data_IF_566245949384
#
_entry.id   IF_566245949384
#
_cell.length_a   1.000
_cell.length_b   1.000
_cell.length_c   1.000
_cell.angle_alpha   90.00
_cell.angle_beta   90.00
_cell.angle_gamma   90.00
#
_symmetry.space_group_name_H-M   'P 1'
#
loop_
_entity.id
_entity.type
_entity.pdbx_description
1 polymer ?
#
# COMPACT_ATOMS: atom_id res chain seq x y z
N UNK A 1 -28.25 39.73 3.65
CA UNK A 1 -26.86 39.20 2.66
C UNK A 1 -27.15 37.50 2.19
N UNK A 2 -27.72 37.39 1.12
CA UNK A 2 -28.11 36.33 0.42
C UNK A 2 -27.26 35.47 0.04
N UNK A 3 -27.38 34.25 -0.30
CA UNK A 3 -27.56 33.21 -0.86
C UNK A 3 -25.92 32.84 -1.64
N UNK A 4 -25.25 32.13 -0.87
CA UNK A 4 -24.51 30.43 -1.39
C UNK A 4 -25.23 29.40 -2.38
N UNK A 5 -24.22 29.35 -3.51
CA UNK A 5 -25.23 28.80 -4.41
C UNK A 5 -23.92 28.37 -5.73
N UNK A 6 -24.38 27.38 -5.94
CA UNK A 6 -23.79 26.70 -7.18
C UNK A 6 -22.83 25.71 -7.35
N UNK A 7 -22.80 24.68 -6.74
CA UNK A 7 -21.89 23.33 -7.08
C UNK A 7 -21.61 23.11 -8.34
N UNK A 8 -20.87 23.16 -9.48
CA UNK A 8 -20.59 23.06 -10.54
C UNK A 8 -20.57 21.60 -10.90
N UNK A 9 -20.35 20.52 -11.12
CA UNK A 9 -20.04 19.43 -11.79
C UNK A 9 -19.73 19.91 -12.96
N UNK A 10 -18.61 19.79 -13.80
CA UNK A 10 -18.50 19.53 -15.34
C UNK A 10 -18.29 18.16 -15.38
N UNK A 11 -19.32 17.39 -16.17
CA UNK A 11 -19.09 16.35 -16.83
C UNK A 11 -19.27 16.79 -18.30
N UNK A 12 -18.55 16.95 -18.82
CA UNK A 12 -17.98 17.06 -20.22
C UNK A 12 -18.29 15.72 -20.82
N UNK A 13 -18.93 15.11 -21.92
CA UNK A 13 -18.94 14.11 -22.60
C UNK A 13 -18.24 14.35 -23.45
N UNK A 14 -17.44 13.68 -24.41
CA UNK A 14 -16.09 13.39 -25.72
C UNK A 14 -17.83 12.27 -26.47
N UNK A 15 -18.19 13.34 -27.51
CA UNK A 15 -18.57 12.79 -28.23
C UNK A 15 -18.07 12.41 -29.67
N UNK A 16 -18.04 11.46 -30.70
CA UNK A 16 -17.85 11.30 -31.81
C UNK A 16 -16.72 11.13 -32.49
N UNK A 17 -16.72 9.65 -32.87
CA UNK A 17 -16.04 9.46 -34.41
C UNK A 17 -16.65 8.26 -34.19
N UNK A 18 -17.74 8.00 -35.46
CA UNK A 18 -17.92 6.36 -36.45
C UNK A 18 -16.73 6.22 -36.67
N UNK A 19 -16.08 4.88 -37.11
CA UNK A 19 -15.82 4.35 -38.13
C UNK A 19 -15.88 2.60 -38.39
N UNK A 20 -17.11 2.35 -39.33
CA UNK A 20 -17.47 1.09 -39.57
C UNK A 20 -16.25 0.13 -39.90
N UNK A 21 -16.03 -0.66 -38.95
CA UNK A 21 -15.42 -1.76 -40.09
C UNK A 21 -16.15 -2.71 -39.68
N UNK A 22 -16.08 -3.71 -40.52
CA UNK A 22 -16.92 -4.88 -40.61
C UNK A 22 -15.93 -6.17 -39.88
N UNK A 23 -16.97 -6.95 -39.25
CA UNK A 23 -16.32 -8.04 -38.70
C UNK A 23 -15.58 -8.86 -39.16
N UNK A 24 -14.06 -10.02 -38.68
CA UNK A 24 -13.94 -11.19 -39.12
C UNK A 24 -14.04 -11.71 -37.54
N UNK A 25 -14.79 -12.78 -37.58
CA UNK A 25 -15.06 -14.07 -36.67
C UNK A 25 -13.79 -14.03 -36.00
N UNK A 26 -13.25 -13.71 -34.53
CA UNK A 26 -12.27 -14.25 -33.73
C UNK A 26 -12.89 -15.32 -33.07
N UNK A 27 -12.95 -17.00 -32.94
CA UNK A 27 -13.30 -17.39 -32.34
C UNK A 27 -12.84 -17.24 -31.13
N UNK A 28 -13.81 -17.93 -29.94
CA UNK A 28 -13.62 -18.12 -28.51
C UNK A 28 -11.81 -17.65 -27.59
N UNK A 29 -11.67 -16.63 -27.36
CA UNK A 29 -10.70 -16.58 -26.34
C UNK A 29 -11.58 -16.03 -25.10
N UNK A 30 -11.49 -16.94 -23.57
CA UNK A 30 -12.16 -17.09 -22.90
C UNK A 30 -11.21 -15.63 -22.38
N UNK A 31 -12.38 -14.60 -21.55
CA UNK A 31 -12.37 -13.92 -20.65
C UNK A 31 -11.48 -14.55 -19.63
N UNK A 32 -10.41 -15.00 -18.99
CA UNK A 32 -9.66 -15.14 -18.43
C UNK A 32 -9.98 -13.84 -17.67
N UNK A 33 -11.10 -13.08 -16.88
CA UNK A 33 -10.76 -12.00 -16.03
C UNK A 33 -9.77 -12.49 -14.83
N UNK A 34 -8.22 -12.47 -14.95
CA UNK A 34 -7.41 -13.02 -14.00
C UNK A 34 -7.77 -11.87 -12.91
N UNK A 35 -8.09 -12.15 -12.11
CA UNK A 35 -8.46 -11.81 -10.73
C UNK A 35 -6.66 -11.68 -10.15
N UNK A 36 -5.74 -10.73 -10.64
CA UNK A 36 -4.78 -10.02 -10.59
C UNK A 36 -5.12 -9.88 -8.92
N UNK A 37 -4.85 -10.95 -7.90
CA UNK A 37 -5.00 -10.17 -6.53
C UNK A 37 -4.19 -8.91 -6.16
N UNK A 38 -4.55 -8.30 -5.81
CA UNK A 38 -3.58 -6.91 -5.95
C UNK A 38 -2.48 -7.21 -5.29
N UNK A 39 -1.94 -7.29 -6.04
CA UNK A 39 -0.37 -7.06 -5.57
C UNK A 39 -0.30 -5.99 -4.13
N UNK A 40 0.44 -6.78 -2.76
CA UNK A 40 0.36 -5.47 -1.40
C UNK A 40 1.32 -4.09 -2.64
N UNK A 41 0.81 -3.15 -1.99
CA UNK A 41 1.43 -1.96 -1.97
C UNK A 41 1.70 -1.29 -1.33
N UNK A 42 2.03 -1.99 0.07
CA UNK A 42 2.06 -1.18 1.06
C UNK A 42 3.70 -1.30 2.01
N UNK A 43 4.72 -0.48 2.29
CA UNK A 43 5.53 -0.52 3.12
C UNK A 43 5.59 0.01 4.63
N UNK A 44 5.47 -1.39 5.27
CA UNK A 44 5.41 -0.97 7.06
C UNK A 44 6.85 -0.10 7.74
N UNK A 45 6.57 0.81 7.83
CA UNK A 45 7.88 1.06 8.74
C UNK A 45 7.96 0.90 10.65
N UNK A 46 8.61 0.22 10.87
CA UNK A 46 8.62 -0.34 11.95
C UNK A 46 9.67 0.66 13.25
N UNK A 47 9.44 1.53 13.72
CA UNK A 47 10.32 1.86 15.06
C UNK A 47 10.86 2.04 16.37
N UNK A 48 10.03 1.05 17.02
CA UNK A 48 9.90 0.30 18.50
C UNK A 48 11.18 0.39 19.11
N UNK A 49 11.25 0.93 20.13
CA UNK A 49 12.21 1.09 20.67
C UNK A 49 11.81 0.70 22.17
N UNK A 50 11.93 -0.68 22.61
CA UNK A 50 12.76 -0.78 24.22
C UNK A 50 13.55 -0.53 25.24
N UNK A 51 14.22 0.69 24.75
CA UNK A 51 15.74 0.76 25.33
C UNK A 51 16.03 2.26 24.20
N UNK A 52 16.98 2.82 24.26
CA UNK A 52 17.83 3.70 23.61
C UNK A 52 16.57 3.89 22.53
N UNK A 53 16.05 5.45 21.64
CA UNK A 53 15.80 5.92 20.86
C UNK A 53 16.66 6.92 20.02
N UNK A 54 16.49 6.48 19.18
CA UNK A 54 17.84 6.94 17.80
C UNK A 54 16.91 8.44 17.64
N UNK A 55 17.89 9.16 17.63
CA UNK A 55 17.20 10.77 17.23
C UNK A 55 17.35 10.94 15.35
N UNK A 56 17.82 10.03 14.73
CA UNK A 56 17.79 9.59 13.14
C UNK A 56 16.24 9.00 12.74
N UNK A 57 15.78 8.51 13.70
CA UNK A 57 14.52 8.12 12.90
C UNK A 57 13.23 8.99 12.63
N UNK A 58 12.74 10.41 12.92
CA UNK A 58 12.25 10.84 11.76
C UNK A 58 12.71 11.10 10.67
N UNK A 59 14.24 11.32 10.63
CA UNK A 59 15.08 11.67 8.95
C UNK A 59 14.57 10.40 8.43
N UNK A 60 14.84 9.33 9.14
CA UNK A 60 14.57 7.88 7.91
C UNK A 60 13.24 7.64 7.84
N UNK A 61 12.55 7.69 8.87
CA UNK A 61 10.81 7.96 8.28
C UNK A 61 10.62 8.80 6.61
N UNK A 62 10.86 9.87 6.75
CA UNK A 62 10.84 10.57 5.78
C UNK A 62 11.84 10.25 5.19
N UNK A 63 13.13 9.90 4.92
CA UNK A 63 13.49 9.27 3.29
C UNK A 63 12.53 7.98 2.94
N UNK A 64 12.55 7.48 3.70
CA UNK A 64 11.91 6.22 3.35
C UNK A 64 10.35 6.32 2.81
N UNK A 65 9.27 7.27 3.16
CA UNK A 65 8.15 8.02 2.60
C UNK A 65 8.78 8.83 1.06
N UNK A 66 10.25 9.28 0.66
CA UNK A 66 9.82 9.68 -0.40
C UNK A 66 10.63 8.69 -1.39
N UNK A 67 11.35 7.11 -0.90
CA UNK A 67 11.59 6.81 -1.71
C UNK A 67 10.48 5.71 -2.15
N UNK A 68 9.35 5.04 -0.66
CA UNK A 68 8.12 4.37 -1.14
C UNK A 68 6.79 5.18 -2.33
N UNK A 69 7.14 6.64 -2.18
CA UNK A 69 6.19 7.64 -3.38
C UNK A 69 6.83 7.04 -4.80
N UNK A 70 8.50 7.36 -4.86
CA UNK A 70 8.25 6.72 -6.25
C UNK A 70 8.34 5.60 -6.81
N UNK A 71 8.43 4.07 -5.56
CA UNK A 71 7.58 3.23 -6.06
C UNK A 71 6.59 3.13 -5.89
N UNK A 72 5.63 4.03 -5.99
CA UNK A 72 3.89 3.78 -5.77
C UNK A 72 3.32 3.15 -4.39
N UNK A 73 4.12 2.80 -3.54
CA UNK A 73 3.61 2.28 -2.47
C UNK A 73 2.81 2.89 -0.98
N UNK A 74 1.97 3.07 -1.07
CA UNK A 74 1.54 3.44 0.73
C UNK A 74 2.38 3.14 1.51
N UNK A 75 2.25 3.96 2.42
CA UNK A 75 3.63 3.76 3.72
C UNK A 75 2.88 4.10 5.56
N UNK A 76 2.90 2.97 6.01
CA UNK A 76 2.38 2.67 7.62
C UNK A 76 3.89 2.64 8.30
N UNK A 77 3.87 4.10 8.86
CA UNK A 77 4.91 3.82 9.76
C UNK A 77 4.76 3.84 11.33
N UNK A 78 4.95 2.57 12.40
CA UNK A 78 4.55 2.93 13.10
C UNK A 78 5.26 2.37 14.31
N UNK A 79 5.57 2.66 15.60
CA UNK A 79 5.94 1.90 16.82
C UNK A 79 5.74 0.72 17.48
N UNK A 80 3.75 0.44 16.88
CA UNK A 80 3.23 -0.66 17.72
C UNK A 80 3.51 -1.63 17.47
N UNK A 81 4.04 -2.64 17.89
CA UNK A 81 4.18 -4.28 17.34
C UNK A 81 2.57 -4.89 17.56
N UNK A 82 1.50 -4.34 17.52
CA UNK A 82 0.25 -5.16 17.38
C UNK A 82 -0.34 -5.36 15.71
N UNK A 83 0.71 -4.40 15.10
CA UNK A 83 0.51 -4.74 13.82
C UNK A 83 1.13 -6.38 13.26
N UNK A 84 2.42 -6.84 13.80
CA UNK A 84 2.61 -7.69 13.89
C UNK A 84 1.57 -9.19 14.08
N UNK A 85 0.31 -8.88 12.71
CA UNK A 85 -0.13 -10.26 12.64
C UNK A 85 -0.85 -10.50 11.27
N UNK A 86 -1.24 -11.45 10.79
CA UNK A 86 -1.31 -12.33 9.49
C UNK A 86 -2.19 -11.13 8.87
N UNK A 87 -3.44 -10.36 9.34
CA UNK A 87 -4.10 -9.63 8.63
C UNK A 87 -3.15 -8.29 7.95
N UNK A 88 -2.44 -7.87 9.10
CA UNK A 88 -2.15 -6.42 8.47
C UNK A 88 -0.58 -6.91 7.46
N UNK A 89 -0.19 -7.89 7.77
CA UNK A 89 1.30 -8.05 6.98
C UNK A 89 0.68 -8.68 5.44
N UNK A 90 0.02 -9.92 5.36
CA UNK A 90 -0.79 -9.61 4.18
C UNK A 90 -0.89 -8.49 3.39
N UNK A 91 -0.96 -7.72 3.39
CA UNK A 91 -1.34 -5.96 2.60
C UNK A 91 0.42 -5.17 2.85
N UNK A 92 1.26 -5.55 3.04
CA UNK A 92 2.57 -5.44 3.31
C UNK A 92 3.46 -6.15 2.06
N UNK A 93 3.69 -5.12 1.11
CA UNK A 93 5.28 -5.35 0.40
C UNK A 93 6.07 -5.50 0.93
N UNK A 94 6.45 -4.57 1.87
CA UNK A 94 7.78 -4.72 2.42
C UNK A 94 7.38 -4.30 3.91
N UNK A 95 8.29 -4.44 4.71
CA UNK A 95 8.51 -4.16 6.02
C UNK A 95 10.28 -3.87 6.35
N UNK A 96 10.03 -2.67 7.04
CA UNK A 96 11.47 -1.96 7.47
C UNK A 96 11.27 -2.12 8.75
N UNK A 97 12.24 -2.58 9.48
CA UNK A 97 12.80 -2.52 11.20
C UNK A 97 13.73 -1.20 10.78
N UNK A 98 13.39 -0.01 11.20
CA UNK A 98 13.89 1.10 11.27
C UNK A 98 14.68 1.66 12.81
N UNK A 99 16.28 0.74 13.02
CA UNK A 99 16.39 2.07 14.47
C UNK A 99 16.05 0.98 15.40
N UNK A 100 15.35 0.12 15.45
CA UNK A 100 14.73 -0.59 16.51
C UNK A 100 15.85 -1.59 17.79
N UNK A 101 15.37 -1.19 18.87
CA UNK A 101 16.24 -1.59 20.04
C UNK A 101 15.77 -2.34 21.26
N UNK A 102 16.19 -3.27 21.50
CA UNK A 102 15.91 -4.70 22.52
C UNK A 102 14.50 -5.77 21.75
N UNK A 103 13.80 -5.64 22.89
CA UNK A 103 13.12 -6.94 22.53
C UNK A 103 11.77 -6.50 22.24
N UNK A 104 11.53 -6.53 21.17
CA UNK A 104 10.33 -5.49 20.19
C UNK A 104 9.06 -6.08 19.55
N UNK A 105 9.32 -7.68 19.55
CA UNK A 105 8.11 -8.22 19.23
C UNK A 105 7.98 -9.73 20.24
N UNK A 106 6.67 -9.86 20.51
CA UNK A 106 6.37 -11.04 21.59
C UNK A 106 6.69 -12.30 20.46
N UNK A 107 6.70 -13.38 21.09
CA UNK A 107 7.01 -14.93 20.21
C UNK A 107 5.46 -15.18 19.74
N UNK A 108 3.96 -14.47 19.48
CA UNK A 108 3.21 -14.76 18.50
C UNK A 108 3.13 -13.37 17.52
N UNK A 109 3.99 -12.34 17.54
CA UNK A 109 3.95 -11.78 16.87
C UNK A 109 5.29 -12.16 15.79
N UNK A 110 6.27 -12.72 16.52
CA UNK A 110 7.66 -13.48 15.68
C UNK A 110 7.08 -14.31 15.07
N UNK A 111 6.29 -15.59 15.44
CA UNK A 111 5.81 -16.18 14.57
C UNK A 111 4.65 -15.99 13.01
N UNK A 112 4.06 -14.72 13.66
CA UNK A 112 3.29 -14.26 12.60
C UNK A 112 4.74 -13.60 11.61
N UNK A 113 5.59 -13.36 12.03
CA UNK A 113 6.75 -12.27 10.70
C UNK A 113 7.00 -13.41 10.08
N UNK A 114 7.50 -14.41 10.95
CA UNK A 114 8.30 -15.81 10.31
C UNK A 114 7.28 -16.75 9.31
N UNK A 115 5.96 -16.33 9.29
CA UNK A 115 5.12 -16.81 8.67
C UNK A 115 5.38 -16.15 7.49
N UNK A 116 5.24 -14.86 7.19
CA UNK A 116 4.86 -13.99 6.13
C UNK A 116 6.49 -14.30 5.48
N UNK A 117 7.15 -14.20 6.23
CA UNK A 117 8.57 -14.08 5.20
C UNK A 117 8.74 -15.71 4.47
N UNK A 118 8.01 -16.75 4.69
CA UNK A 118 8.16 -17.68 4.60
C UNK A 118 7.43 -18.48 3.45
N UNK A 119 6.41 -17.69 3.05
CA UNK A 119 5.36 -17.32 2.57
C UNK A 119 4.28 -18.54 2.24
#
# INVERSE_FOLDING_TARGET
MHAVSGLVFVFLSVLSSSSSFEASCVDDIDSVETTVEPLPDSMLIFSKTAGFRHDSIPEGVACLRKIAAELGLSVVATEDSAVFNSKTLASCAVVVFLNTTGDVLDAAQEAAFESYIRG
#
